data_IF_666422897923
#
_entry.id   IF_666422897923
#
_cell.length_a   1.000
_cell.length_b   1.000
_cell.length_c   1.000
_cell.angle_alpha   90.00
_cell.angle_beta   90.00
_cell.angle_gamma   90.00
#
_symmetry.space_group_name_H-M   'P 1'
#
loop_
_entity.id
_entity.type
_entity.pdbx_description
1 polymer ?
#
# COMPACT_ATOMS: atom_id res chain seq x y z
N UNK A 1 -7.09 63.96 31.55
CA UNK A 1 -7.48 62.17 31.44
C UNK A 1 -6.22 61.21 30.71
N UNK A 2 -6.03 60.45 31.47
CA UNK A 2 -5.13 59.57 31.89
C UNK A 2 -5.66 58.01 31.08
N UNK A 3 -5.29 57.72 30.11
CA UNK A 3 -5.10 55.89 29.99
C UNK A 3 -4.27 55.97 28.50
N UNK A 4 -3.34 55.60 28.79
CA UNK A 4 -2.43 54.16 28.76
C UNK A 4 -3.21 53.34 28.21
N UNK A 5 -2.19 53.06 27.05
CA UNK A 5 -2.03 51.60 26.30
C UNK A 5 -0.77 51.52 26.13
N UNK A 6 -0.52 50.26 27.19
CA UNK A 6 0.91 49.19 27.46
C UNK A 6 1.05 48.59 26.52
N UNK A 7 2.61 48.52 26.04
CA UNK A 7 3.15 47.24 25.17
C UNK A 7 3.11 46.08 25.64
N UNK A 8 2.59 45.02 25.01
CA UNK A 8 3.05 43.65 25.93
C UNK A 8 4.14 43.36 24.41
N UNK A 9 5.05 43.14 24.52
CA UNK A 9 6.37 41.96 24.04
C UNK A 9 6.08 40.85 24.36
N UNK A 10 5.46 39.99 23.66
CA UNK A 10 5.70 38.40 24.05
C UNK A 10 6.86 38.22 23.32
N UNK A 11 7.79 37.53 24.06
CA UNK A 11 9.32 36.96 23.89
C UNK A 11 8.68 35.38 23.67
N UNK A 12 8.71 34.94 22.70
CA UNK A 12 8.74 33.29 22.17
C UNK A 12 10.69 32.90 21.81
N UNK A 13 10.74 31.86 22.64
CA UNK A 13 11.85 31.20 23.10
C UNK A 13 12.00 30.24 22.09
N UNK A 14 12.04 29.78 20.66
CA UNK A 14 12.60 28.71 20.06
C UNK A 14 13.75 28.06 20.42
N UNK A 15 13.63 26.90 21.29
CA UNK A 15 14.97 26.61 21.35
C UNK A 15 14.38 24.61 21.19
N UNK A 16 14.67 24.36 19.95
CA UNK A 16 14.14 22.87 19.36
C UNK A 16 15.10 22.56 18.35
N UNK A 17 16.43 22.94 17.68
CA UNK A 17 16.85 22.51 16.25
C UNK A 17 18.13 21.85 16.70
N UNK A 18 18.76 21.49 17.55
CA UNK A 18 20.14 20.88 17.53
C UNK A 18 20.17 18.80 17.70
N UNK A 19 19.18 18.26 17.61
CA UNK A 19 19.11 16.77 18.04
C UNK A 19 19.07 16.01 16.91
N UNK A 20 18.63 16.84 15.67
CA UNK A 20 18.76 15.70 14.37
C UNK A 20 19.64 15.61 13.53
N UNK A 21 21.20 16.21 13.67
CA UNK A 21 22.30 15.72 13.26
C UNK A 21 23.05 14.63 13.17
N UNK A 22 22.78 13.79 14.23
CA UNK A 22 24.00 12.66 14.48
C UNK A 22 23.52 11.18 14.34
N UNK A 23 22.87 10.96 14.30
CA UNK A 23 22.37 9.85 13.85
C UNK A 23 22.63 8.84 12.18
N UNK A 24 23.47 9.18 11.69
CA UNK A 24 23.33 8.56 10.46
C UNK A 24 25.24 8.44 10.80
N UNK A 25 25.56 7.26 11.22
CA UNK A 25 26.57 6.33 11.70
C UNK A 25 26.20 5.02 12.12
N UNK A 26 26.08 4.08 10.74
CA UNK A 26 26.71 2.45 10.50
C UNK A 26 26.17 1.51 11.59
N UNK A 27 25.35 0.30 10.81
CA UNK A 27 25.63 -0.99 11.08
C UNK A 27 25.23 -1.38 10.09
N UNK A 28 26.12 -2.96 9.81
CA UNK A 28 26.10 -3.43 8.14
C UNK A 28 24.98 -4.77 8.57
N UNK A 29 24.44 -4.87 7.31
CA UNK A 29 24.31 -6.23 6.41
C UNK A 29 24.74 -7.42 6.76
N UNK A 30 24.54 -8.67 7.41
CA UNK A 30 24.83 -9.71 7.28
C UNK A 30 24.74 -10.89 6.48
N UNK A 31 25.54 -11.39 5.54
CA UNK A 31 25.50 -11.93 4.46
C UNK A 31 26.20 -13.42 5.06
N UNK A 32 25.37 -14.79 4.65
CA UNK A 32 26.13 -15.67 4.58
C UNK A 32 25.65 -17.00 4.04
N UNK A 33 26.35 -16.90 3.15
CA UNK A 33 26.41 -18.23 2.29
C UNK A 33 27.63 -19.04 2.82
N UNK A 34 27.14 -20.55 2.29
CA UNK A 34 28.09 -21.41 2.74
C UNK A 34 28.03 -22.46 1.69
N UNK A 35 29.31 -22.26 0.90
CA UNK A 35 29.25 -23.02 0.17
C UNK A 35 30.19 -24.36 0.26
N UNK A 36 30.23 -26.09 0.05
CA UNK A 36 30.83 -26.86 -0.01
C UNK A 36 30.36 -27.62 -1.61
N UNK A 37 30.92 -27.73 -2.80
CA UNK A 37 31.79 -28.71 -3.66
C UNK A 37 31.88 -29.73 -3.04
N UNK A 38 31.22 -31.12 -4.47
CA UNK A 38 31.84 -31.48 -5.65
C UNK A 38 31.80 -32.72 -5.78
N UNK A 39 31.73 -33.52 -6.84
CA UNK A 39 31.93 -34.16 -7.38
C UNK A 39 31.06 -35.28 -8.46
N UNK A 40 31.28 -35.33 -9.62
CA UNK A 40 31.12 -36.36 -10.35
C UNK A 40 31.81 -37.64 -11.10
N UNK A 41 30.40 -38.23 -11.41
CA UNK A 41 30.65 -38.88 -12.76
C UNK A 41 29.60 -40.17 -13.03
N UNK A 42 29.28 -39.88 -14.76
CA UNK A 42 28.56 -40.69 -15.69
C UNK A 42 29.17 -41.96 -15.82
N UNK A 43 28.45 -43.09 -16.07
CA UNK A 43 28.64 -43.56 -17.46
C UNK A 43 27.88 -45.19 -17.50
N UNK A 44 26.99 -45.14 -18.56
CA UNK A 44 26.33 -46.29 -18.63
C UNK A 44 27.37 -48.31 -19.04
N UNK A 45 26.48 -49.06 -18.15
CA UNK A 45 26.12 -50.40 -18.84
C UNK A 45 24.77 -51.01 -19.32
N UNK A 46 25.14 -51.42 -20.34
CA UNK A 46 23.69 -52.02 -21.16
C UNK A 46 23.94 -53.74 -21.37
N UNK A 47 21.95 -53.77 -20.67
CA UNK A 47 21.86 -55.74 -21.45
C UNK A 47 20.68 -56.50 -20.83
N UNK A 48 19.68 -56.66 -21.30
CA UNK A 48 18.96 -57.73 -21.70
C UNK A 48 18.38 -58.55 -21.24
N UNK A 49 16.96 -59.10 -21.55
CA UNK A 49 15.86 -59.41 -21.20
C UNK A 49 15.60 -61.51 -20.82
N UNK A 50 14.33 -61.54 -20.44
CA UNK A 50 13.82 -63.15 -20.43
C UNK A 50 13.79 -63.38 -18.97
N UNK A 51 12.68 -64.36 -18.63
CA UNK A 51 11.79 -64.92 -19.61
C UNK A 51 10.52 -65.26 -18.23
N UNK A 52 9.42 -65.34 -18.87
CA UNK A 52 7.95 -66.56 -18.30
C UNK A 52 7.64 -67.26 -16.59
N UNK A 53 6.46 -66.89 -16.91
CA UNK A 53 5.50 -67.74 -16.18
C UNK A 53 5.68 -69.26 -15.34
N UNK A 54 3.97 -68.91 -14.11
CA UNK A 54 4.25 -70.41 -13.50
C UNK A 54 2.98 -69.99 -12.45
N UNK A 55 2.33 -70.67 -12.89
CA UNK A 55 0.79 -71.21 -11.78
C UNK A 55 0.88 -71.74 -10.73
N UNK A 56 0.29 -70.92 -9.70
CA UNK A 56 -0.97 -71.93 -8.51
C UNK A 56 -0.76 -73.30 -7.94
N UNK A 57 -1.29 -73.47 -6.84
CA UNK A 57 -1.60 -73.16 -5.68
C UNK A 57 -1.01 -74.07 -4.98
N UNK A 58 -0.76 -73.79 -3.34
CA UNK A 58 -1.03 -75.21 -2.39
C UNK A 58 -1.94 -74.28 -0.77
N UNK A 59 -2.83 -75.25 -0.30
CA UNK A 59 -3.22 -75.04 0.48
C UNK A 59 -2.43 -75.20 2.41
N UNK A 60 -2.64 -74.42 2.77
CA UNK A 60 -2.72 -75.01 4.56
C UNK A 60 -2.68 -74.11 5.26
N UNK A 61 -3.41 -74.40 6.65
CA UNK A 61 -4.22 -73.56 7.82
C UNK A 61 -3.32 -73.39 8.50
N UNK A 62 -2.74 -72.30 9.13
CA UNK A 62 -2.65 -72.27 11.00
C UNK A 62 -3.32 -70.68 11.42
N UNK A 63 -3.30 -71.43 12.62
CA UNK A 63 -4.01 -70.75 13.45
C UNK A 63 -3.48 -69.65 14.22
N UNK A 64 -4.89 -68.56 14.78
CA UNK A 64 -4.60 -67.63 15.89
C UNK A 64 -3.10 -67.09 16.24
N UNK A 65 -2.77 -65.35 15.53
CA UNK A 65 -2.23 -64.78 16.25
C UNK A 65 -3.25 -63.36 16.68
N UNK A 66 -4.12 -63.60 17.61
CA UNK A 66 -5.08 -61.50 17.95
C UNK A 66 -3.88 -61.05 18.48
N UNK A 67 -2.85 -60.08 17.81
CA UNK A 67 -2.40 -59.05 18.06
C UNK A 67 -3.26 -57.97 18.75
N UNK A 68 -2.48 -57.57 20.06
CA UNK A 68 -3.47 -57.10 20.97
C UNK A 68 -3.18 -55.62 20.13
N UNK A 69 -4.40 -54.94 19.55
CA UNK A 69 -4.05 -53.87 19.18
C UNK A 69 -4.66 -52.77 20.56
N UNK A 70 -3.15 -51.84 20.44
CA UNK A 70 -3.94 -50.94 21.58
C UNK A 70 -4.90 -50.11 21.35
N UNK A 71 -5.65 -49.59 22.10
CA UNK A 71 -6.80 -48.52 22.03
C UNK A 71 -6.24 -47.42 21.97
N UNK A 72 -6.36 -46.41 20.54
CA UNK A 72 -6.27 -45.17 20.61
C UNK A 72 -6.20 -44.24 22.04
N UNK A 73 -4.91 -44.11 22.29
CA UNK A 73 -4.47 -42.98 23.39
C UNK A 73 -5.61 -41.75 23.26
N UNK A 74 -6.14 -41.73 23.74
CA UNK A 74 -7.31 -40.35 23.81
C UNK A 74 -6.29 -39.25 24.48
N UNK A 75 -5.88 -38.98 23.18
CA UNK A 75 -4.73 -37.29 23.67
C UNK A 75 -5.85 -36.36 24.89
N UNK A 76 -5.62 -36.24 25.90
CA UNK A 76 -5.89 -35.56 27.05
C UNK A 76 -6.29 -34.14 26.34
N UNK A 77 -7.48 -34.09 26.13
CA UNK A 77 -7.95 -32.42 26.11
C UNK A 77 -6.88 -31.26 27.16
N UNK A 78 -6.24 -31.28 26.84
CA UNK A 78 -5.41 -29.67 27.61
C UNK A 78 -5.95 -28.78 27.63
N UNK A 79 -6.93 -28.29 28.53
CA UNK A 79 -7.71 -27.07 28.55
C UNK A 79 -7.33 -25.90 27.66
N UNK A 80 -8.12 -24.64 26.88
CA UNK A 80 -7.54 -24.12 26.51
C UNK A 80 -6.82 -23.15 27.23
N UNK A 81 -5.32 -22.53 27.14
CA UNK A 81 -4.39 -21.74 27.80
C UNK A 81 -5.51 -20.94 28.27
N UNK A 82 -5.67 -20.26 29.87
CA UNK A 82 -6.16 -19.17 30.83
C UNK A 82 -6.14 -17.98 29.94
N UNK A 83 -6.77 -16.91 29.70
CA UNK A 83 -6.44 -15.51 29.04
C UNK A 83 -5.48 -14.69 29.66
N UNK A 84 -5.17 -15.17 31.18
CA UNK A 84 -4.74 -14.47 31.85
C UNK A 84 -2.90 -14.92 31.07
N UNK A 85 -2.77 -16.11 31.04
CA UNK A 85 -1.45 -17.19 30.63
C UNK A 85 -1.33 -16.30 29.72
N UNK A 86 -2.31 -16.26 28.42
CA UNK A 86 -2.03 -16.32 26.98
C UNK A 86 -1.33 -14.61 27.11
N UNK A 87 -2.21 -13.87 27.79
CA UNK A 87 -1.77 -12.18 27.68
C UNK A 87 -0.58 -12.27 28.40
N UNK A 88 0.14 -12.86 29.45
CA UNK A 88 1.45 -12.96 30.22
C UNK A 88 2.13 -13.34 29.21
N UNK A 89 2.30 -14.07 28.27
CA UNK A 89 3.25 -14.32 27.27
C UNK A 89 3.23 -13.46 26.39
N UNK A 90 2.69 -12.93 25.83
CA UNK A 90 2.16 -12.38 24.76
C UNK A 90 2.94 -10.52 25.16
N UNK A 91 2.57 -10.33 26.60
CA UNK A 91 3.21 -9.07 26.78
C UNK A 91 4.67 -8.85 26.79
N UNK A 92 5.69 -9.90 26.93
CA UNK A 92 6.72 -10.04 26.37
C UNK A 92 7.26 -10.06 24.64
N UNK A 93 6.24 -10.14 23.79
CA UNK A 93 6.48 -10.65 22.99
C UNK A 93 6.09 -9.46 21.81
N UNK A 94 5.20 -8.95 21.94
CA UNK A 94 4.20 -8.05 20.96
C UNK A 94 3.81 -6.83 21.94
N UNK A 95 3.71 -6.00 20.69
CA UNK A 95 2.91 -4.16 21.33
C UNK A 95 1.55 -4.64 21.35
N UNK A 96 0.78 -3.73 22.37
CA UNK A 96 -0.57 -3.42 22.40
C UNK A 96 -0.82 -2.63 21.21
N UNK A 97 -2.47 -2.60 20.54
CA UNK A 97 -2.62 -1.87 19.69
C UNK A 97 -3.12 -0.28 20.47
N UNK A 98 -3.47 0.57 19.35
CA UNK A 98 -3.49 1.82 20.19
C UNK A 98 -4.70 2.08 19.71
N UNK A 99 -5.38 3.32 20.60
CA UNK A 99 -6.89 3.60 20.00
C UNK A 99 -6.74 4.05 19.00
N UNK A 100 -7.92 5.04 17.81
CA UNK A 100 -8.08 5.54 17.05
C UNK A 100 -8.41 6.94 18.20
N UNK A 101 -7.33 8.18 17.40
CA UNK A 101 -7.26 8.95 18.34
C UNK A 101 -7.86 10.15 17.17
N UNK A 102 -8.62 10.55 17.99
CA UNK A 102 -9.66 12.50 16.98
C UNK A 102 -10.21 11.76 15.98
N UNK A 103 -10.82 10.74 15.82
CA UNK A 103 -11.16 10.64 14.08
C UNK A 103 -12.50 12.07 14.08
N UNK A 104 -11.83 12.33 12.38
CA UNK A 104 -12.91 13.13 11.91
C UNK A 104 -14.03 12.82 11.55
N UNK A 105 -14.01 11.38 10.94
CA UNK A 105 -15.50 10.80 10.33
C UNK A 105 -15.36 9.21 10.61
N UNK A 106 -16.81 9.01 10.01
CA UNK A 106 -16.67 7.09 10.14
C UNK A 106 -17.53 7.15 8.48
N UNK A 107 -16.94 6.22 7.58
CA UNK A 107 -18.08 5.68 6.46
C UNK A 107 -17.99 4.27 7.01
N UNK A 108 -19.13 3.68 6.55
CA UNK A 108 -19.27 2.18 6.96
C UNK A 108 -19.64 2.06 8.33
N UNK A 109 -19.97 2.57 8.60
CA UNK A 109 -20.12 2.33 10.28
C UNK A 109 -20.48 3.53 11.05
N UNK A 110 -21.25 3.29 12.42
CA UNK A 110 -21.38 3.85 13.42
C UNK A 110 -19.71 4.61 14.04
N UNK A 111 -19.63 5.77 15.03
CA UNK A 111 -18.80 5.83 15.81
C UNK A 111 -18.45 4.81 16.82
N UNK A 112 -17.37 4.17 16.92
CA UNK A 112 -16.52 2.97 17.53
C UNK A 112 -15.05 3.32 18.30
N UNK A 113 -14.64 2.57 19.26
CA UNK A 113 -13.62 2.25 19.81
C UNK A 113 -13.12 0.74 19.21
N UNK A 114 -11.38 1.56 19.11
CA UNK A 114 -11.02 0.12 18.79
C UNK A 114 -11.02 -1.02 19.44
N UNK A 115 -11.24 -0.42 21.09
CA UNK A 115 -11.22 -1.65 21.73
C UNK A 115 -12.84 -2.40 22.07
N UNK A 116 -13.90 -1.90 21.15
CA UNK A 116 -14.85 -2.84 21.21
C UNK A 116 -14.56 -3.96 20.63
N UNK A 117 -13.68 -4.21 19.93
CA UNK A 117 -13.28 -5.13 19.11
C UNK A 117 -12.72 -6.35 19.84
N UNK A 118 -11.87 -5.56 21.14
CA UNK A 118 -10.82 -6.69 21.49
C UNK A 118 -12.10 -7.57 22.48
N UNK A 119 -11.23 -9.24 22.54
CA UNK A 119 -11.89 -10.22 22.93
C UNK A 119 -12.98 -10.88 21.89
N UNK A 120 -13.12 -10.12 20.95
CA UNK A 120 -14.57 -10.66 20.41
C UNK A 120 -14.17 -10.74 18.73
N UNK A 121 -13.19 -10.32 18.00
CA UNK A 121 -12.90 -10.25 17.08
C UNK A 121 -11.26 -9.54 16.70
N UNK A 122 -10.86 -10.89 15.93
CA UNK A 122 -9.54 -10.29 14.98
C UNK A 122 -9.66 -8.92 14.22
N UNK A 123 -8.80 -8.01 14.17
CA UNK A 123 -8.60 -7.15 13.73
C UNK A 123 -7.77 -6.65 12.88
N UNK A 124 -7.05 -5.91 11.48
CA UNK A 124 -6.32 -5.67 10.42
C UNK A 124 -6.62 -3.99 10.38
N UNK A 125 -5.71 -3.15 11.02
CA UNK A 125 -6.35 -1.82 11.04
C UNK A 125 -4.60 -2.23 9.45
N UNK A 126 -5.49 -1.18 8.75
CA UNK A 126 -4.79 -1.01 7.52
C UNK A 126 -4.57 1.04 6.95
N UNK A 127 -3.77 1.55 7.28
CA UNK A 127 -3.56 2.63 6.60
C UNK A 127 -3.36 2.73 5.74
N UNK A 128 -4.06 3.57 4.97
CA UNK A 128 -4.39 4.29 3.34
C UNK A 128 -5.00 5.76 3.20
N UNK A 129 -4.57 5.91 1.65
CA UNK A 129 -5.25 7.19 1.26
C UNK A 129 -5.34 6.95 -0.56
N UNK A 130 -6.77 7.19 -0.25
CA UNK A 130 -7.69 6.87 -2.14
C UNK A 130 -6.26 7.27 -3.35
N UNK A 131 -5.57 8.28 -3.43
CA UNK A 131 -5.29 8.79 -4.51
C UNK A 131 -3.68 8.14 -4.26
N UNK A 132 -3.75 7.20 -3.27
CA UNK A 132 -2.70 6.36 -3.83
C UNK A 132 -2.28 4.66 -4.57
N UNK A 133 -1.78 4.66 -5.26
CA UNK A 133 -1.44 3.87 -6.17
C UNK A 133 -1.34 2.60 -5.66
N UNK A 134 -0.45 2.39 -5.36
CA UNK A 134 0.05 1.24 -3.84
C UNK A 134 -1.24 0.76 -2.69
N UNK A 135 -2.08 1.56 -2.35
CA UNK A 135 -3.14 1.27 -1.39
C UNK A 135 -4.79 0.88 -2.44
N UNK A 136 -4.55 1.64 -3.74
CA UNK A 136 -5.59 0.86 -5.01
C UNK A 136 -5.38 -0.63 -5.16
N UNK A 137 -4.17 -1.14 -5.00
CA UNK A 137 -3.32 -2.12 -5.42
C UNK A 137 -3.47 -3.11 -4.41
N UNK A 138 -3.70 -2.48 -3.05
CA UNK A 138 -3.67 -3.19 -2.11
C UNK A 138 -5.57 -3.56 -1.75
N UNK A 139 -6.39 -2.82 -1.88
CA UNK A 139 -7.77 -2.92 -1.85
C UNK A 139 -8.14 -4.52 -2.42
N UNK A 140 -8.17 -4.70 -3.87
CA UNK A 140 -9.11 -6.00 -4.07
C UNK A 140 -8.44 -7.30 -3.42
N UNK A 141 -7.39 -7.32 -2.33
CA UNK A 141 -6.99 -8.16 -1.34
C UNK A 141 -7.80 -8.21 -0.10
N UNK A 142 -8.25 -6.65 0.03
CA UNK A 142 -8.09 -6.58 1.32
C UNK A 142 -9.85 -6.68 1.48
N UNK A 143 -10.46 -6.80 0.11
CA UNK A 143 -12.38 -6.64 0.22
C UNK A 143 -12.30 -8.00 0.29
N UNK A 144 -11.46 -9.04 -0.40
CA UNK A 144 -11.59 -10.53 -0.61
C UNK A 144 -11.55 -11.21 0.72
N UNK A 145 -10.06 -10.70 1.60
CA UNK A 145 -10.11 -11.36 2.73
C UNK A 145 -11.04 -10.66 4.02
N UNK A 146 -12.17 -8.92 3.38
CA UNK A 146 -13.04 -8.62 4.40
C UNK A 146 -13.99 -10.14 4.26
N UNK A 147 -14.85 -10.10 3.03
CA UNK A 147 -15.51 -11.09 2.34
C UNK A 147 -15.42 -12.20 3.13
N UNK A 148 -14.57 -12.89 2.87
CA UNK A 148 -14.00 -14.36 3.22
C UNK A 148 -14.58 -14.34 4.88
N UNK A 149 -13.54 -13.37 5.78
CA UNK A 149 -13.61 -14.08 7.26
C UNK A 149 -14.42 -13.17 8.03
N UNK A 150 -15.46 -11.81 7.64
CA UNK A 150 -15.96 -10.98 8.59
C UNK A 150 -16.89 -12.09 9.22
N UNK A 151 -17.53 -13.11 8.89
CA UNK A 151 -18.73 -14.41 9.66
C UNK A 151 -17.76 -15.10 10.93
N UNK A 152 -16.14 -15.04 10.49
CA UNK A 152 -15.57 -15.90 11.52
C UNK A 152 -14.96 -15.17 12.06
N UNK A 153 -15.31 -13.39 12.59
CA UNK A 153 -14.96 -13.21 13.62
C UNK A 153 -13.59 -12.38 13.36
N UNK A 154 -13.53 -12.03 12.09
CA UNK A 154 -12.52 -10.65 11.22
C UNK A 154 -13.46 -9.29 11.14
N UNK A 155 -11.97 -8.26 11.13
CA UNK A 155 -12.71 -7.15 10.91
C UNK A 155 -11.71 -6.19 10.31
N UNK A 156 -11.64 -5.45 9.37
CA UNK A 156 -10.76 -4.57 8.68
C UNK A 156 -10.99 -3.10 9.14
N UNK A 157 -10.14 -2.41 9.99
CA UNK A 157 -10.23 -1.17 10.15
C UNK A 157 -9.90 -0.44 8.98
N UNK A 158 -10.23 0.41 7.85
CA UNK A 158 -9.49 1.44 7.17
C UNK A 158 -9.04 2.83 7.93
N UNK A 159 -8.02 3.19 8.24
CA UNK A 159 -7.26 4.17 8.64
C UNK A 159 -7.03 5.43 7.55
N UNK A 160 -8.14 6.19 6.91
CA UNK A 160 -8.13 6.61 5.76
C UNK A 160 -6.58 8.23 6.15
N UNK A 161 -5.51 7.98 6.62
CA UNK A 161 -4.96 9.35 6.53
C UNK A 161 -4.53 10.02 5.32
N UNK A 162 -5.16 11.23 5.01
CA UNK A 162 -4.71 11.85 4.11
C UNK A 162 -3.34 12.06 3.43
N UNK A 163 -2.91 11.50 2.31
CA UNK A 163 -1.55 12.69 1.49
C UNK A 163 -1.45 14.06 1.36
N UNK A 164 -2.93 14.52 0.75
CA UNK A 164 -2.53 15.76 0.32
C UNK A 164 -3.69 16.46 1.00
N UNK A 165 -4.22 17.36 1.16
CA UNK A 165 -5.28 18.28 1.30
C UNK A 165 -6.79 17.88 1.08
N UNK A 166 -7.00 17.61 -0.61
CA UNK A 166 -8.33 17.27 -1.10
C UNK A 166 -8.70 16.07 -0.41
N UNK A 167 -7.94 15.14 0.45
CA UNK A 167 -7.87 13.71 0.91
C UNK A 167 -8.94 14.25 2.35
N UNK A 168 -8.75 15.26 2.63
CA UNK A 168 -9.45 15.43 4.15
C UNK A 168 -10.83 15.43 3.87
N UNK A 169 -11.53 15.91 2.41
CA UNK A 169 -12.58 15.73 2.62
C UNK A 169 -13.62 14.67 2.22
N UNK A 170 -14.67 14.43 3.01
CA UNK A 170 -15.37 13.75 3.46
C UNK A 170 -16.20 13.01 2.16
N UNK A 171 -16.62 13.56 1.52
CA UNK A 171 -17.06 13.22 0.33
C UNK A 171 -16.11 12.60 -0.61
N UNK A 172 -15.30 13.45 -0.71
CA UNK A 172 -14.29 12.37 -1.93
C UNK A 172 -13.90 11.37 -1.07
N UNK A 173 -13.76 10.95 -0.10
CA UNK A 173 -13.51 9.46 1.02
C UNK A 173 -14.62 8.94 0.46
N UNK A 174 -15.61 9.38 0.59
CA UNK A 174 -16.63 8.55 0.85
C UNK A 174 -17.23 7.60 -0.72
N UNK A 175 -16.72 8.56 -1.93
CA UNK A 175 -16.94 8.17 -3.35
C UNK A 175 -15.96 7.31 -3.91
N UNK A 176 -14.59 7.47 -2.93
CA UNK A 176 -13.62 6.68 -3.30
C UNK A 176 -13.91 4.77 -2.74
N UNK A 177 -14.30 5.29 -1.39
CA UNK A 177 -14.54 4.53 -0.58
C UNK A 177 -15.63 2.93 -1.07
N UNK A 178 -16.58 3.58 -2.27
CA UNK A 178 -17.42 2.68 -2.89
C UNK A 178 -17.42 2.80 -3.80
N UNK A 179 -16.12 3.68 -5.22
CA UNK A 179 -15.39 3.11 -6.12
C UNK A 179 -14.45 2.17 -5.79
N UNK A 180 -14.03 1.82 -4.96
CA UNK A 180 -12.68 0.22 -4.60
C UNK A 180 -13.73 -0.11 -3.96
N UNK A 181 -15.21 -0.41 -3.81
CA UNK A 181 -15.99 -1.91 -3.26
C UNK A 181 -15.68 -1.96 -1.71
N UNK A 182 -14.89 -0.70 -0.95
CA UNK A 182 -14.67 -0.95 0.63
C UNK A 182 -16.16 -1.10 1.24
N UNK A 183 -16.37 -2.36 1.80
CA UNK A 183 -17.19 -2.37 2.91
C UNK A 183 -16.93 -2.09 4.30
N UNK A 184 -15.80 -2.66 4.51
CA UNK A 184 -15.49 -2.05 5.77
C UNK A 184 -15.44 -1.12 6.45
N UNK A 185 -15.18 -1.04 7.93
CA UNK A 185 -15.72 0.30 8.32
C UNK A 185 -14.38 1.38 8.35
N UNK A 186 -14.27 2.33 7.64
CA UNK A 186 -13.31 3.81 7.34
C UNK A 186 -13.34 4.41 8.22
N UNK A 187 -12.17 5.05 8.62
CA UNK A 187 -11.82 6.57 9.56
C UNK A 187 -10.99 7.12 8.88
N UNK A 188 -11.59 8.45 9.02
CA UNK A 188 -10.96 9.17 8.93
C UNK A 188 -9.95 10.15 9.84
N UNK A 189 -8.51 10.27 9.31
CA UNK A 189 -7.72 10.70 10.39
C UNK A 189 -6.81 11.68 9.47
N UNK A 190 -7.46 13.12 9.74
CA UNK A 190 -7.42 14.00 9.08
C UNK A 190 -5.96 14.72 9.88
N UNK A 191 -6.16 14.72 11.19
CA UNK A 191 -5.14 15.22 11.87
C UNK A 191 -3.92 14.23 12.02
N UNK A 192 -3.48 13.39 11.29
CA UNK A 192 -2.81 12.19 11.55
C UNK A 192 -2.30 11.24 13.02
N UNK A 193 -3.36 12.07 13.86
CA UNK A 193 -3.28 11.27 15.23
C UNK A 193 -2.87 9.63 15.27
N UNK A 194 -4.13 8.87 14.58
CA UNK A 194 -3.64 7.54 14.54
C UNK A 194 -2.89 7.75 13.83
N UNK A 195 -2.37 7.94 13.11
CA UNK A 195 -1.28 7.81 11.80
C UNK A 195 -0.26 8.01 12.67
N UNK A 196 0.12 8.57 13.97
CA UNK A 196 1.04 9.38 14.82
C UNK A 196 1.64 7.84 16.17
N UNK A 197 -0.06 7.78 16.59
CA UNK A 197 -0.07 6.65 17.93
C UNK A 197 0.67 5.75 17.10
N UNK A 198 0.37 5.18 16.04
CA UNK A 198 0.84 3.60 15.63
C UNK A 198 2.46 3.83 15.07
N UNK A 199 2.76 5.15 15.10
CA UNK A 199 4.50 5.33 14.87
C UNK A 199 4.39 5.05 12.85
N UNK A 200 3.06 5.24 12.52
CA UNK A 200 3.56 4.76 11.08
C UNK A 200 4.28 5.64 9.93
N UNK A 201 4.16 5.64 8.81
CA UNK A 201 5.20 6.34 8.33
C UNK A 201 5.19 6.22 6.74
N UNK A 202 4.14 4.95 6.36
CA UNK A 202 4.40 4.31 5.09
C UNK A 202 2.52 3.90 4.55
N UNK A 203 2.30 4.48 3.54
CA UNK A 203 1.19 3.64 2.67
C UNK A 203 1.55 2.64 1.79
N UNK A 204 0.33 2.06 1.49
CA UNK A 204 0.10 1.54 2.77
C UNK A 204 0.73 0.75 4.03
N UNK A 205 0.27 0.69 5.26
CA UNK A 205 0.59 -0.22 6.42
C UNK A 205 -0.48 -1.10 7.04
N UNK A 206 -0.33 -1.93 6.76
CA UNK A 206 -1.39 -3.58 7.79
C UNK A 206 -0.81 -3.54 9.14
N UNK A 207 -1.70 -3.47 10.23
CA UNK A 207 -1.13 -4.39 11.86
C UNK A 207 -2.51 -4.86 12.20
N UNK A 208 -2.25 -6.58 12.32
CA UNK A 208 -3.03 -7.66 12.88
C UNK A 208 -2.97 -7.56 13.86
N UNK A 209 -4.22 -7.18 14.79
CA UNK A 209 -4.32 -7.56 15.94
C UNK A 209 -5.32 -8.39 16.37
N UNK A 210 -4.82 -9.12 17.14
CA UNK A 210 -5.22 -10.45 17.93
C UNK A 210 -6.55 -10.44 19.01
N UNK A 211 -7.15 -11.59 19.33
CA UNK A 211 -8.13 -10.98 20.10
C UNK A 211 -8.10 -10.97 21.71
N UNK A 212 -6.95 -10.69 21.85
CA UNK A 212 -6.23 -10.00 23.19
C UNK A 212 -5.96 -8.94 22.98
N UNK A 213 -6.15 -8.51 22.15
CA UNK A 213 -5.26 -7.36 21.82
C UNK A 213 -3.83 -6.52 21.55
N UNK A 214 -3.26 -7.51 20.90
CA UNK A 214 -1.58 -7.84 20.51
C UNK A 214 -1.70 -7.07 19.03
N UNK A 215 -0.57 -6.25 18.55
CA UNK A 215 -0.71 -6.28 16.83
C UNK A 215 0.38 -7.86 17.44
N UNK A 216 0.27 -8.64 16.60
CA UNK A 216 0.59 -9.97 16.21
C UNK A 216 1.42 -10.33 14.65
N UNK A 217 1.31 -9.13 13.73
CA UNK A 217 2.17 -8.84 12.55
C UNK A 217 1.92 -7.81 12.22
N UNK A 218 2.62 -6.88 11.23
CA UNK A 218 2.93 -5.95 11.09
C UNK A 218 3.84 -5.97 9.59
N UNK A 219 3.05 -5.24 8.64
CA UNK A 219 3.73 -5.15 7.34
C UNK A 219 3.42 -3.78 6.38
N UNK A 220 4.74 -3.08 6.23
CA UNK A 220 4.83 -1.98 5.76
C UNK A 220 4.64 -2.43 3.87
N UNK A 221 3.62 -1.52 3.49
CA UNK A 221 3.64 -1.12 1.97
C UNK A 221 2.69 -2.51 1.39
N UNK A 222 2.81 -2.24 -0.13
CA UNK A 222 2.42 -3.41 -1.35
C UNK A 222 2.75 -4.49 -0.97
N UNK A 223 2.14 -5.63 -1.08
CA UNK A 223 2.68 -7.26 -1.27
C UNK A 223 2.35 -7.83 -0.05
N UNK A 224 2.92 -9.15 -0.11
CA UNK A 224 2.96 -9.59 1.17
C UNK A 224 1.47 -10.57 1.29
N UNK A 225 0.98 -10.22 0.56
CA UNK A 225 -1.07 -10.92 0.50
C UNK A 225 -0.84 -12.20 1.11
N UNK A 226 0.13 -13.03 0.47
CA UNK A 226 -0.10 -14.54 1.05
C UNK A 226 0.23 -15.14 2.32
N UNK A 227 1.43 -14.32 3.15
CA UNK A 227 2.09 -14.12 4.19
C UNK A 227 0.88 -13.62 4.97
N UNK A 228 0.27 -12.28 5.36
CA UNK A 228 -1.01 -11.49 5.59
C UNK A 228 -1.90 -12.09 5.79
N UNK A 229 -2.25 -13.10 4.65
CA UNK A 229 -3.76 -13.75 4.76
C UNK A 229 -3.41 -15.20 5.54
N UNK A 230 -2.13 -15.70 5.73
CA UNK A 230 -1.60 -16.76 6.90
C UNK A 230 -1.67 -16.17 8.42
N UNK A 231 -1.38 -15.39 8.50
CA UNK A 231 -1.15 -14.56 9.79
C UNK A 231 -2.95 -14.14 10.47
N UNK A 232 -3.39 -13.41 9.47
CA UNK A 232 -4.85 -13.65 10.07
C UNK A 232 -6.08 -15.20 10.18
N UNK A 233 -5.84 -16.21 9.26
CA UNK A 233 -6.22 -17.14 9.60
C UNK A 233 -5.57 -18.34 10.55
N UNK A 234 -4.25 -17.55 10.93
CA UNK A 234 -3.63 -17.96 12.43
C UNK A 234 -4.39 -16.84 13.74
N UNK A 235 -4.49 -15.85 13.35
CA UNK A 235 -5.01 -15.63 14.26
C UNK A 235 -6.57 -16.02 14.70
N UNK A 236 -7.29 -15.91 13.61
CA UNK A 236 -8.69 -16.66 13.76
C UNK A 236 -8.53 -17.65 14.32
N UNK A 237 -8.08 -18.73 13.98
CA UNK A 237 -7.94 -19.83 14.72
C UNK A 237 -7.35 -19.65 16.30
N UNK A 238 -6.81 -18.90 16.60
CA UNK A 238 -6.25 -18.50 18.52
C UNK A 238 -7.48 -18.12 18.94
N UNK A 239 -8.53 -16.92 18.04
CA UNK A 239 -10.11 -16.66 18.77
C UNK A 239 -10.70 -17.66 18.99
N UNK A 240 -10.52 -19.02 17.94
CA UNK A 240 -11.85 -19.77 17.49
C UNK A 240 -11.27 -20.84 18.89
N UNK A 241 -10.46 -20.97 19.09
CA UNK A 241 -9.98 -22.10 20.40
C UNK A 241 -10.00 -21.23 21.64
N UNK A 242 -10.07 -19.83 21.72
CA UNK A 242 -10.32 -19.07 22.92
C UNK A 242 -11.66 -19.05 22.89
N UNK A 243 -12.33 -19.11 22.26
CA UNK A 243 -14.14 -18.82 22.17
C UNK A 243 -14.66 -20.02 22.15
N UNK A 244 -14.08 -21.16 21.97
CA UNK A 244 -15.01 -22.51 21.41
C UNK A 244 -15.85 -22.61 20.44
N UNK A 245 -15.06 -21.87 19.68
CA UNK A 245 -15.48 -21.68 17.72
C UNK A 245 -15.15 -22.92 17.25
N UNK A 246 -15.56 -22.93 15.45
CA UNK A 246 -14.74 -23.80 14.60
C UNK A 246 -13.84 -22.49 14.24
N UNK A 247 -12.88 -23.64 13.88
CA UNK A 247 -11.46 -23.11 13.17
C UNK A 247 -11.45 -23.44 11.59
N UNK A 248 -11.07 -21.85 11.10
CA UNK A 248 -10.72 -21.36 9.99
C UNK A 248 -9.66 -22.04 9.25
N UNK A 249 -9.82 -22.36 8.22
CA UNK A 249 -9.07 -22.56 6.77
C UNK A 249 -8.61 -21.93 6.06
N UNK A 250 -7.24 -21.96 5.64
CA UNK A 250 -7.29 -20.81 4.78
C UNK A 250 -7.67 -20.76 2.97
N UNK A 251 -8.50 -19.95 2.47
CA UNK A 251 -9.40 -20.32 1.08
C UNK A 251 -8.15 -19.81 0.16
N UNK A 252 -8.21 -20.82 -0.90
CA UNK A 252 -7.47 -20.38 -2.09
C UNK A 252 -8.10 -18.86 -3.21
N UNK A 253 -8.36 -17.84 -2.38
CA UNK A 253 -8.69 -16.66 -3.19
C UNK A 253 -7.95 -16.39 -4.33
N UNK A 254 -9.24 -16.46 -5.95
CA UNK A 254 -7.91 -15.72 -7.31
C UNK A 254 -8.60 -14.20 -6.78
N UNK A 255 -7.76 -13.49 -6.50
CA UNK A 255 -7.62 -12.24 -6.29
C UNK A 255 -7.30 -11.61 -7.94
N UNK A 256 -7.86 -10.62 -8.85
CA UNK A 256 -7.64 -10.27 -9.86
C UNK A 256 -7.08 -9.28 -9.78
N UNK A 257 -5.65 -8.92 -9.60
CA UNK A 257 -5.08 -7.49 -9.52
C UNK A 257 -3.67 -7.28 -9.52
N UNK A 258 -3.34 -6.21 -10.36
CA UNK A 258 -2.33 -5.78 -11.30
C UNK A 258 -0.91 -6.26 -10.12
N UNK A 259 -0.13 -7.44 -11.03
CA UNK A 259 1.36 -7.21 -10.43
C UNK A 259 2.03 -6.84 -10.35
N UNK A 260 2.71 -6.10 -9.77
CA UNK A 260 4.27 -4.91 -9.54
C UNK A 260 5.37 -5.58 -9.54
N UNK A 261 6.47 -5.55 -10.19
CA UNK A 261 7.60 -5.81 -10.05
C UNK A 261 8.67 -4.76 -9.44
N UNK A 262 8.32 -4.07 -8.31
CA UNK A 262 9.29 -3.07 -7.86
C UNK A 262 10.85 -3.19 -7.87
N UNK A 263 10.97 -4.24 -7.90
CA UNK A 263 12.67 -4.40 -8.25
C UNK A 263 12.89 -3.72 -9.65
N UNK A 264 12.00 -3.31 -10.70
CA UNK A 264 12.31 -2.94 -12.22
C UNK A 264 12.20 -1.54 -12.45
N UNK A 265 11.01 -1.14 -11.25
CA UNK A 265 11.24 -0.05 -11.23
C UNK A 265 12.63 1.42 -11.11
N UNK A 266 13.01 2.02 -11.73
CA UNK A 266 13.72 3.01 -11.15
C UNK A 266 13.18 4.55 -11.10
N UNK A 267 12.19 4.70 -11.09
CA UNK A 267 11.30 6.00 -10.52
C UNK A 267 10.88 6.41 -9.50
N UNK A 268 11.56 6.79 -8.67
CA UNK A 268 10.62 7.22 -7.47
C UNK A 268 9.32 7.97 -8.01
N UNK A 269 8.49 8.16 -7.08
CA UNK A 269 7.54 8.77 -6.36
C UNK A 269 7.80 9.94 -6.61
N UNK A 270 7.12 11.24 -7.65
CA UNK A 270 7.55 12.51 -7.86
C UNK A 270 6.75 13.64 -7.27
N UNK A 271 6.40 14.15 -6.52
CA UNK A 271 5.80 15.34 -5.95
C UNK A 271 6.31 16.50 -6.62
N UNK A 272 5.03 17.02 -6.94
CA UNK A 272 5.19 18.18 -8.38
C UNK A 272 4.68 19.86 -7.29
N UNK A 273 4.23 19.66 -5.91
CA UNK A 273 4.58 20.99 -4.97
C UNK A 273 5.60 20.91 -4.76
N UNK A 274 5.82 22.26 -4.06
CA UNK A 274 6.94 22.94 -3.61
C UNK A 274 7.97 22.14 -2.41
N UNK A 275 6.75 21.83 -1.49
CA UNK A 275 7.12 21.36 -0.20
C UNK A 275 7.77 19.68 -0.01
N UNK A 276 7.62 19.13 -0.85
CA UNK A 276 7.85 17.56 -1.40
C UNK A 276 8.74 17.35 -2.42
N UNK A 277 8.83 18.38 -3.49
CA UNK A 277 9.33 18.31 -4.41
C UNK A 277 11.51 17.87 -4.59
N UNK A 278 11.34 16.62 -4.91
CA UNK A 278 13.03 16.86 -4.94
C UNK A 278 13.71 16.29 -6.29
N UNK A 279 12.40 16.16 -7.78
CA UNK A 279 12.54 15.67 -8.98
C UNK A 279 12.79 16.66 -9.83
N UNK A 280 12.51 17.86 -9.78
CA UNK A 280 12.65 19.15 -10.73
C UNK A 280 13.71 18.98 -11.55
N UNK A 281 13.52 19.19 -12.59
CA UNK A 281 14.23 19.19 -13.88
C UNK A 281 14.48 20.58 -14.24
N UNK A 282 13.77 21.50 -14.01
CA UNK A 282 13.53 22.92 -14.29
C UNK A 282 14.75 23.92 -14.10
N UNK A 283 15.48 24.79 -14.63
CA UNK A 283 16.15 25.46 -13.97
C UNK A 283 15.82 26.94 -14.13
N UNK A 284 15.54 27.57 -12.83
CA UNK A 284 14.84 29.10 -12.73
C UNK A 284 16.05 29.86 -12.04
N UNK A 285 15.85 31.21 -12.06
CA UNK A 285 16.31 32.22 -10.64
C UNK A 285 15.37 32.76 -10.15
N UNK A 286 15.99 32.68 -8.90
CA UNK A 286 15.06 33.26 -7.74
C UNK A 286 14.36 31.85 -6.94
N UNK A 287 13.21 32.24 -5.82
CA UNK A 287 12.83 31.29 -5.36
C UNK A 287 11.03 31.28 -6.61
N UNK A 288 10.68 29.96 -6.44
CA UNK A 288 9.31 29.19 -6.63
C UNK A 288 8.87 28.94 -6.35
N UNK A 289 8.01 29.30 -5.11
CA UNK A 289 7.12 28.86 -3.77
C UNK A 289 5.98 30.03 -3.73
N UNK A 290 4.82 29.56 -3.65
CA UNK A 290 3.49 30.37 -4.12
C UNK A 290 3.25 31.27 -4.61
N UNK A 291 4.23 31.04 -6.30
CA UNK A 291 4.13 32.45 -7.19
C UNK A 291 4.06 31.92 -8.18
N UNK A 292 3.54 32.58 -9.40
CA UNK A 292 3.71 31.96 -10.55
C UNK A 292 5.23 32.46 -11.21
N UNK A 293 5.18 31.14 -11.82
CA UNK A 293 6.61 31.36 -12.90
C UNK A 293 6.61 30.75 -14.14
N UNK A 294 7.27 31.45 -14.94
CA UNK A 294 7.80 30.64 -16.18
C UNK A 294 8.94 29.84 -16.47
N UNK A 295 8.32 28.53 -17.00
CA UNK A 295 8.97 27.67 -17.06
C UNK A 295 9.04 27.49 -18.24
N UNK A 296 10.71 26.87 -18.65
CA UNK A 296 11.26 26.20 -20.07
C UNK A 296 11.18 25.52 -20.11
N UNK A 297 11.28 24.92 -21.49
CA UNK A 297 11.41 23.27 -21.39
C UNK A 297 13.02 23.32 -21.92
N UNK A 298 13.33 22.50 -20.53
CA UNK A 298 15.05 21.74 -20.43
C UNK A 298 15.49 21.13 -21.72
N UNK A 299 16.54 21.51 -21.81
CA UNK A 299 17.57 20.85 -23.15
C UNK A 299 17.53 18.86 -22.93
N UNK A 300 17.22 18.65 -21.38
CA UNK A 300 17.14 16.92 -21.51
C UNK A 300 16.30 16.85 -20.22
N UNK A 301 15.85 16.36 -19.80
CA UNK A 301 15.05 15.70 -18.84
C UNK A 301 15.76 13.90 -18.18
N UNK A 302 16.79 13.97 -17.46
CA UNK A 302 17.17 13.19 -16.92
C UNK A 302 16.38 11.81 -16.42
N UNK A 303 16.82 11.01 -16.35
CA UNK A 303 15.75 9.97 -15.77
C UNK A 303 15.42 10.01 -14.18
N UNK A 304 14.02 9.90 -13.99
CA UNK A 304 13.07 10.16 -12.80
C UNK A 304 12.93 11.52 -12.34
N UNK A 305 12.68 12.37 -13.24
CA UNK A 305 12.44 13.80 -13.19
C UNK A 305 11.68 14.24 -14.12
N UNK A 306 11.27 15.44 -13.18
CA UNK A 306 9.96 16.00 -14.11
C UNK A 306 10.12 17.23 -14.33
N UNK A 307 9.90 18.13 -15.64
CA UNK A 307 9.95 19.68 -15.82
C UNK A 307 8.93 19.90 -16.34
N UNK A 308 8.40 21.27 -16.09
CA UNK A 308 7.07 22.47 -16.35
C UNK A 308 7.63 22.59 -17.38
N UNK A 309 6.41 23.22 -18.34
CA UNK A 309 6.56 24.06 -19.53
C UNK A 309 5.24 25.22 -19.33
N UNK A 310 5.74 26.31 -19.32
CA UNK A 310 4.58 27.12 -19.34
C UNK A 310 4.30 27.88 -18.01
N UNK A 311 3.28 28.80 -18.03
CA UNK A 311 3.15 29.38 -16.80
C UNK A 311 2.85 28.84 -15.60
N UNK A 312 3.36 28.31 -14.19
CA UNK A 312 2.47 27.79 -13.52
C UNK A 312 2.96 28.29 -12.29
N UNK A 313 1.65 28.19 -11.22
CA UNK A 313 1.75 28.34 -9.59
C UNK A 313 2.54 27.36 -9.02
N UNK A 314 3.34 27.65 -7.98
CA UNK A 314 4.10 26.64 -7.50
C UNK A 314 3.32 26.48 -6.18
N UNK A 315 2.54 25.96 -5.57
CA UNK A 315 1.97 25.67 -4.11
C UNK A 315 2.99 24.67 -3.38
N UNK A 316 2.44 24.30 -2.17
CA UNK A 316 3.00 23.63 -1.38
C UNK A 316 3.31 21.76 -2.04
N UNK A 317 1.85 21.85 -1.78
CA UNK A 317 1.38 20.20 -2.35
C UNK A 317 1.71 19.87 -3.73
N UNK A 318 0.66 20.80 -4.55
CA UNK A 318 0.58 20.97 -5.53
C UNK A 318 1.03 22.43 -6.72
N UNK A 319 1.25 21.77 -8.51
CA UNK A 319 1.58 22.75 -8.79
C UNK A 319 0.42 23.19 -9.88
N UNK A 320 0.24 24.42 -10.34
CA UNK A 320 -1.28 24.88 -10.91
C UNK A 320 -0.69 25.81 -12.05
N UNK A 321 -1.55 24.89 -13.43
CA UNK A 321 -1.24 25.95 -14.47
C UNK A 321 -2.29 26.99 -15.17
N UNK A 322 -1.73 27.74 -15.17
CA UNK A 322 -2.05 29.48 -14.88
C UNK A 322 -2.21 29.52 -16.70
N UNK A 323 -1.22 29.20 -17.21
CA UNK A 323 -1.76 29.62 -18.91
C UNK A 323 -1.86 28.72 -19.94
N UNK A 324 -2.66 29.01 -20.98
CA UNK A 324 -2.80 27.76 -22.10
C UNK A 324 -1.59 27.33 -22.63
N UNK A 325 -1.41 25.87 -22.70
CA UNK A 325 -0.15 25.50 -23.79
C UNK A 325 0.97 25.20 -22.90
N UNK A 326 1.03 24.46 -21.67
CA UNK A 326 1.63 24.03 -20.90
C UNK A 326 1.84 22.89 -21.25
N UNK A 327 3.34 22.36 -20.57
CA UNK A 327 3.14 20.82 -20.60
C UNK A 327 3.94 20.60 -18.85
N UNK A 328 3.64 19.24 -18.54
CA UNK A 328 4.53 18.42 -17.69
C UNK A 328 5.10 16.95 -18.38
N UNK A 329 6.65 17.47 -18.37
CA UNK A 329 7.32 16.17 -18.89
C UNK A 329 8.03 15.68 -17.68
N UNK A 330 7.52 14.38 -17.89
CA UNK A 330 8.94 13.03 -16.97
C UNK A 330 9.39 12.12 -17.98
N UNK A 331 10.45 12.53 -17.53
CA UNK A 331 11.11 10.95 -17.80
C UNK A 331 11.50 9.63 -16.43
N UNK A 332 10.42 8.78 -17.57
CA UNK A 332 10.62 7.32 -16.34
C UNK A 332 11.35 6.23 -16.84
N UNK A 333 11.13 5.24 -15.52
CA UNK A 333 11.36 3.59 -15.85
C UNK A 333 10.23 3.08 -15.18
N UNK A 334 8.90 2.63 -15.42
CA UNK A 334 8.28 1.72 -15.08
C UNK A 334 7.56 1.23 -16.05
N UNK A 335 6.60 0.46 -15.55
CA UNK A 335 5.39 -0.35 -16.66
C UNK A 335 4.20 0.68 -17.03
N UNK A 336 3.71 1.14 -15.24
CA UNK A 336 2.87 2.22 -15.47
C UNK A 336 2.94 3.61 -14.87
N UNK A 337 2.24 4.55 -15.25
CA UNK A 337 2.65 5.76 -14.74
C UNK A 337 0.82 6.55 -14.92
N UNK A 338 0.99 7.20 -13.54
CA UNK A 338 -0.27 7.67 -13.16
C UNK A 338 0.07 9.14 -12.58
N UNK A 339 -0.75 10.10 -12.55
CA UNK A 339 -0.84 11.24 -12.34
C UNK A 339 -1.92 11.55 -11.30
N UNK A 340 -1.89 12.11 -9.58
CA UNK A 340 -2.46 12.82 -9.12
C UNK A 340 -2.52 13.71 -9.44
N UNK A 341 -3.83 13.76 -9.68
CA UNK A 341 -4.02 15.65 -10.44
C UNK A 341 -6.02 16.06 -10.45
N UNK A 342 -6.18 17.00 -10.43
CA UNK A 342 -7.63 17.64 -10.60
C UNK A 342 -7.96 18.95 -10.95
N UNK A 343 -8.95 19.29 -11.25
CA UNK A 343 -9.47 20.64 -11.64
C UNK A 343 -9.60 21.89 -10.46
N UNK A 344 -8.71 22.98 -11.00
CA UNK A 344 -9.05 24.22 -9.38
C UNK A 344 -10.12 24.49 -9.12
N UNK A 345 -11.03 24.24 -10.02
CA UNK A 345 -12.87 24.69 -9.84
C UNK A 345 -13.47 22.99 -10.14
N UNK A 346 -14.74 23.58 -9.13
CA UNK A 346 -15.68 22.19 -9.19
C UNK A 346 -15.96 22.05 -10.83
N UNK A 347 -16.43 20.82 -10.92
CA UNK A 347 -16.95 20.81 -12.58
C UNK A 347 -16.81 21.40 -13.77
N UNK A 348 -15.25 21.80 -13.58
CA UNK A 348 -14.24 22.00 -14.65
C UNK A 348 -13.68 20.36 -15.19
N UNK A 349 -13.23 20.48 -16.58
CA UNK A 349 -12.94 19.65 -17.20
C UNK A 349 -11.49 19.96 -18.11
N UNK A 350 -10.48 19.75 -17.58
CA UNK A 350 -9.13 19.99 -18.13
C UNK A 350 -8.47 18.75 -18.91
N UNK A 351 -8.61 19.24 -20.28
CA UNK A 351 -8.01 18.34 -21.20
C UNK A 351 -6.86 18.14 -21.92
N UNK A 352 -6.09 17.23 -21.96
CA UNK A 352 -4.63 17.47 -21.87
C UNK A 352 -4.52 16.04 -23.21
N UNK A 353 -3.80 16.49 -24.27
CA UNK A 353 -2.74 15.28 -25.26
C UNK A 353 -2.03 14.99 -24.66
N UNK A 354 -1.47 13.30 -24.27
CA UNK A 354 -0.87 12.66 -23.68
C UNK A 354 0.14 11.59 -24.73
N UNK A 355 1.40 12.45 -24.70
CA UNK A 355 2.65 11.71 -25.88
C UNK A 355 3.88 11.60 -24.75
N UNK A 356 4.60 9.97 -25.58
CA UNK A 356 5.06 9.06 -25.12
C UNK A 356 5.88 8.99 -26.05
N UNK A 357 7.68 9.33 -25.98
CA UNK A 357 8.51 9.70 -27.07
C UNK A 357 8.41 10.10 -27.59
N UNK A 358 7.33 12.10 -27.85
CA UNK A 358 7.33 12.75 -28.96
C UNK A 358 5.94 12.15 -29.94
N UNK A 359 5.62 11.15 -30.00
CA UNK A 359 4.22 10.85 -30.58
C UNK A 359 2.80 10.57 -29.72
N UNK A 360 2.31 10.77 -30.63
CA UNK A 360 0.76 10.43 -29.33
C UNK A 360 0.88 9.17 -28.95
N UNK A 361 0.41 9.02 -27.37
CA UNK A 361 0.49 7.55 -26.74
C UNK A 361 -0.45 6.74 -27.81
N UNK A 362 0.12 5.62 -27.83
CA UNK A 362 -0.91 4.75 -28.71
C UNK A 362 -1.84 4.02 -28.30
N UNK A 363 -2.81 3.14 -28.68
CA UNK A 363 -3.94 2.51 -27.60
C UNK A 363 -3.08 1.48 -27.11
N UNK A 364 -2.11 0.82 -27.48
CA UNK A 364 -1.30 -0.25 -26.56
C UNK A 364 -0.95 0.34 -25.59
N UNK A 365 0.06 1.35 -25.50
CA UNK A 365 0.32 2.04 -24.24
C UNK A 365 -0.60 2.53 -23.46
N UNK A 366 -1.85 3.56 -23.52
CA UNK A 366 -2.61 3.99 -23.00
C UNK A 366 -3.29 3.45 -22.03
N UNK A 367 -2.89 4.49 -20.76
CA UNK A 367 -3.45 3.73 -19.57
C UNK A 367 -4.92 4.17 -19.38
N UNK A 368 -6.05 3.50 -18.20
CA UNK A 368 -6.85 3.57 -18.22
C UNK A 368 -7.68 5.46 -18.68
N UNK A 369 -7.26 6.09 -18.18
CA UNK A 369 -7.55 7.53 -18.37
C UNK A 369 -7.89 7.78 -19.61
N UNK A 370 -7.01 7.04 -20.52
CA UNK A 370 -6.94 7.94 -22.02
C UNK A 370 -7.98 6.90 -22.74
N UNK A 371 -8.46 8.21 -23.81
CA UNK A 371 -9.73 7.94 -24.71
C UNK A 371 -8.79 7.23 -25.91
N UNK A 372 -9.64 7.28 -26.93
CA UNK A 372 -8.57 6.25 -28.19
C UNK A 372 -8.30 7.48 -29.07
N UNK A 373 -8.01 8.83 -28.82
CA UNK A 373 -7.47 10.01 -29.80
C UNK A 373 -5.94 10.14 -28.40
N UNK A 374 -6.12 9.55 -27.48
CA UNK A 374 -4.95 10.00 -26.59
C UNK A 374 -4.66 11.19 -26.03
N UNK A 375 -5.99 11.01 -25.36
CA UNK A 375 -6.56 12.00 -24.52
C UNK A 375 -7.22 11.71 -23.43
N UNK A 376 -6.69 12.91 -21.78
CA UNK A 376 -7.23 12.24 -20.72
C UNK A 376 -7.82 13.89 -20.37
N UNK A 377 -8.83 13.56 -19.91
CA UNK A 377 -9.61 14.41 -19.06
C UNK A 377 -9.73 14.71 -17.68
N UNK A 378 -9.03 15.61 -17.03
CA UNK A 378 -8.82 15.91 -15.69
C UNK A 378 -10.42 16.63 -14.97
N UNK A 379 -10.93 16.25 -13.81
CA UNK A 379 -11.97 16.43 -13.25
C UNK A 379 -11.71 16.75 -12.07
N UNK A 380 -12.19 15.96 -11.37
CA UNK A 380 -11.78 15.40 -10.09
C UNK A 380 -10.49 15.29 -9.63
N UNK A 381 -9.81 15.52 -7.77
CA UNK A 381 -8.66 14.92 -7.58
C UNK A 381 -8.72 13.67 -7.05
N UNK A 382 -7.98 12.93 -8.35
CA UNK A 382 -7.99 12.27 -8.00
C UNK A 382 -6.93 10.91 -9.10
N UNK A 383 -6.63 9.76 -8.88
CA UNK A 383 -5.53 9.22 -9.71
C UNK A 383 -5.81 8.85 -10.78
N UNK A 384 -5.08 9.55 -12.12
CA UNK A 384 -5.51 9.09 -13.57
C UNK A 384 -4.33 8.03 -13.64
N UNK A 385 -4.43 7.15 -14.58
CA UNK A 385 -3.75 6.30 -14.89
C UNK A 385 -3.62 6.45 -16.45
N UNK A 386 -2.12 7.39 -16.50
CA UNK A 386 -1.87 7.63 -18.39
C UNK A 386 -1.15 6.89 -18.96
N UNK A 387 -0.37 5.94 -18.33
CA UNK A 387 0.76 4.98 -19.69
C UNK A 387 0.55 3.48 -19.04
N UNK A 388 0.07 2.48 -19.59
CA UNK A 388 0.36 1.14 -19.30
C UNK A 388 1.47 0.06 -20.61
N UNK A 389 1.95 -0.05 -20.38
CA UNK A 389 3.25 -0.54 -21.19
C UNK A 389 3.10 -2.52 -20.53
N UNK A 390 2.05 -3.03 -20.63
CA UNK A 390 1.31 -4.19 -20.37
C UNK A 390 2.47 -5.47 -19.98
N UNK A 391 3.18 -4.29 -18.89
CA UNK A 391 4.36 -5.07 -18.10
C UNK A 391 6.23 -5.18 -18.58
N UNK A 392 5.71 -4.10 -19.74
CA UNK A 392 7.23 -4.20 -20.16
C UNK A 392 7.58 -3.08 -18.90
N UNK A 393 9.02 -2.94 -18.36
CA UNK A 393 9.23 -2.29 -17.56
C UNK A 393 10.60 -1.50 -18.80
N UNK A 394 10.19 0.08 -19.40
CA UNK A 394 11.41 0.55 -20.23
C UNK A 394 11.24 2.00 -19.58
N UNK A 395 12.59 2.31 -20.35
CA UNK A 395 12.56 4.08 -20.52
C UNK A 395 11.88 5.05 -21.29
N UNK A 396 11.13 5.62 -20.77
CA UNK A 396 10.93 6.69 -21.95
C UNK A 396 10.18 8.27 -21.05
N UNK A 397 10.79 8.92 -22.51
CA UNK A 397 10.01 10.23 -21.86
C UNK A 397 8.59 10.47 -22.61
N UNK A 398 7.66 11.14 -21.29
CA UNK A 398 6.04 11.03 -21.29
C UNK A 398 6.21 12.46 -21.40
N UNK A 399 5.27 13.53 -22.11
CA UNK A 399 5.05 14.75 -22.13
C UNK A 399 3.13 14.42 -22.09
N UNK A 400 2.45 15.31 -21.06
CA UNK A 400 1.49 16.25 -20.96
C UNK A 400 0.87 17.15 -21.48
N UNK A 401 0.70 17.20 -22.19
CA UNK A 401 0.29 18.61 -23.21
C UNK A 401 -0.95 19.61 -22.82
N UNK A 402 -1.35 20.19 -22.10
CA UNK A 402 -2.66 20.88 -21.94
C UNK A 402 -3.54 21.94 -22.76
N UNK A 403 -4.55 21.27 -23.06
CA UNK A 403 -5.20 22.21 -23.78
C UNK A 403 -5.64 23.47 -23.12
N UNK A 404 -6.35 23.52 -21.78
CA UNK A 404 -6.89 24.35 -20.84
C UNK A 404 -6.11 24.69 -19.89
N UNK A 405 -6.36 25.32 -18.78
CA UNK A 405 -5.73 25.64 -17.94
C UNK A 405 -6.55 25.55 -16.22
N UNK A 406 -5.83 25.97 -15.34
CA UNK A 406 -6.75 25.60 -14.34
C UNK A 406 -6.57 23.60 -13.60
N UNK A 407 -5.22 22.87 -14.36
CA UNK A 407 -5.20 21.76 -13.73
C UNK A 407 -4.14 22.59 -12.70
N UNK A 408 -4.25 21.41 -11.50
CA UNK A 408 -3.51 21.13 -10.16
C UNK A 408 -3.06 19.76 -9.93
N UNK A 409 -1.93 19.47 -10.25
CA UNK A 409 -0.95 18.42 -10.27
C UNK A 409 -0.13 17.90 -9.05
N UNK A 410 0.03 16.80 -8.80
CA UNK A 410 0.38 16.81 -6.99
C UNK A 410 1.40 15.45 -7.35
N UNK A 411 1.62 14.81 -7.68
CA UNK A 411 2.58 13.50 -7.91
C UNK A 411 2.45 13.02 -9.23
N UNK A 412 2.98 12.39 -9.88
CA UNK A 412 3.76 11.18 -10.25
C UNK A 412 3.72 9.81 -9.67
N UNK A 413 2.88 8.36 -10.03
CA UNK A 413 3.15 7.31 -9.23
C UNK A 413 3.40 6.37 -10.19
N UNK A 414 3.92 5.50 -9.69
CA UNK A 414 3.91 4.10 -10.83
C UNK A 414 3.79 2.53 -10.37
N UNK A 415 3.69 1.47 -11.82
CA UNK A 415 3.26 0.50 -11.68
C UNK A 415 4.14 -0.61 -12.56
#
# INVERSE_FOLDING_TARGET
MKHTLTAVVVFVIIVGSIAWLESRKTSPISQNAGDTTADIKIEDLIGTEETNEGVQPDTAAEANMVENVPAPETQAFTPPETREARIARKSGQYSRAKEISTPDGFINADPFMLADYIGKKVVLVDFWTYSCINCQRTTPYLNAWYDTYEDDGFVIVGIHTPEFEFEKDYDNVLEATKNLGIEFPVVLDNDYSTWVSYNNHYWPRKYLIDIDGFIVYDHIGEGGYDETESEIVKALNERAVTLGTVSVTKEKMNVEADTVDFGKIRTAESYLGYGRSEYLANTFSGSCKDVVCDFVRPSSTPLGKHAFVGRWKRAEEYSLLKEKGGSLILHFSASKVNLVAGAESEGEVIRARVVLDGEVVTASDSGSAIDAGGYVEFSLHDLYNLIDLNGAYEEHELEIQFEDVGIEVYAFTFG
#
